data_IF_116718185169
#
_entry.id   IF_116718185169
#
_cell.length_a   1.000
_cell.length_b   1.000
_cell.length_c   1.000
_cell.angle_alpha   90.00
_cell.angle_beta   90.00
_cell.angle_gamma   90.00
#
_symmetry.space_group_name_H-M   'P 1'
#
loop_
_entity.id
_entity.type
_entity.pdbx_description
1 polymer ?
#
# COMPACT_ATOMS: atom_id res chain seq x y z
N UNK A 1 -16.83 16.34 -15.09
CA UNK A 1 -17.08 15.85 -14.54
C UNK A 1 -17.96 15.60 -13.58
N UNK A 2 -18.87 16.79 -13.40
CA UNK A 2 -20.40 16.41 -12.65
C UNK A 2 -21.19 16.02 -13.52
N UNK A 3 -21.74 15.89 -14.72
CA UNK A 3 -22.21 15.56 -15.35
C UNK A 3 -22.25 14.13 -15.72
N UNK A 4 -20.72 13.70 -15.69
CA UNK A 4 -20.33 12.04 -15.38
C UNK A 4 -21.26 11.52 -14.45
N UNK A 5 -20.94 12.56 -12.84
CA UNK A 5 -21.04 11.86 -11.62
C UNK A 5 -23.01 11.88 -11.50
N UNK A 6 -23.63 12.74 -12.05
CA UNK A 6 -24.82 12.67 -12.16
C UNK A 6 -25.50 11.81 -12.53
N UNK A 7 -25.28 11.24 -14.44
CA UNK A 7 -25.57 9.88 -14.45
C UNK A 7 -24.67 8.54 -14.24
N UNK A 8 -23.88 8.44 -12.96
CA UNK A 8 -23.52 7.62 -12.56
C UNK A 8 -24.15 6.60 -12.04
N UNK A 9 -24.95 5.44 -11.92
CA UNK A 9 -25.41 4.53 -11.47
C UNK A 9 -24.66 4.19 -10.08
N UNK A 10 -23.26 3.66 -10.80
CA UNK A 10 -22.97 2.40 -9.72
C UNK A 10 -21.12 3.38 -9.43
N UNK A 11 -20.75 3.38 -8.33
CA UNK A 11 -19.64 4.13 -7.78
C UNK A 11 -18.99 2.36 -7.71
N UNK A 12 -17.79 1.60 -7.61
CA UNK A 12 -16.82 1.02 -6.46
C UNK A 12 -15.23 1.65 -6.58
N UNK A 13 -15.59 1.23 -4.88
CA UNK A 13 -14.49 2.03 -4.38
C UNK A 13 -13.51 0.83 -3.68
N UNK A 14 -12.47 0.62 -4.36
CA UNK A 14 -11.38 -0.36 -3.90
C UNK A 14 -10.63 0.22 -3.06
N UNK A 15 -10.31 -1.10 -2.17
CA UNK A 15 -9.53 -0.69 -0.53
C UNK A 15 -9.93 0.16 -0.19
N UNK A 16 -10.94 0.55 0.28
CA UNK A 16 -11.43 1.51 1.03
C UNK A 16 -11.46 1.28 2.70
N UNK A 17 -10.55 0.04 3.17
CA UNK A 17 -10.67 -0.06 4.65
C UNK A 17 -9.15 0.88 4.82
N UNK A 18 -8.24 1.10 4.00
CA UNK A 18 -7.72 2.21 4.10
C UNK A 18 -8.09 4.02 4.23
N UNK A 19 -9.24 4.14 3.87
CA UNK A 19 -9.66 5.35 3.86
C UNK A 19 -10.09 5.71 5.14
N UNK A 20 -9.87 7.08 5.89
CA UNK A 20 -9.90 7.69 6.62
C UNK A 20 -12.32 7.49 6.44
N UNK A 21 -12.96 8.04 7.73
CA UNK A 21 -14.54 7.97 7.72
C UNK A 21 -14.31 9.35 7.07
N UNK A 22 -13.72 10.28 7.33
CA UNK A 22 -14.18 11.74 6.72
C UNK A 22 -14.32 11.52 5.41
N UNK A 23 -13.39 10.94 4.43
CA UNK A 23 -13.35 10.13 3.33
C UNK A 23 -15.00 10.07 2.87
N UNK A 24 -14.82 9.05 3.39
CA UNK A 24 -16.78 8.42 2.83
C UNK A 24 -17.75 9.17 3.00
N UNK A 25 -17.82 9.85 4.09
CA UNK A 25 -18.32 11.27 4.58
C UNK A 25 -18.39 12.65 3.51
N UNK A 26 -17.09 12.95 3.15
CA UNK A 26 -17.29 13.64 2.17
C UNK A 26 -17.78 13.41 0.78
N UNK A 27 -17.67 12.17 0.07
CA UNK A 27 -18.11 11.62 -0.70
C UNK A 27 -19.42 11.32 -0.66
N UNK A 28 -20.07 11.40 0.32
CA UNK A 28 -21.53 11.24 0.43
C UNK A 28 -22.15 12.42 0.49
N UNK A 29 -21.44 13.82 0.93
CA UNK A 29 -22.10 15.08 0.76
C UNK A 29 -21.56 15.26 -0.90
N UNK A 30 -20.60 15.35 -1.19
CA UNK A 30 -20.27 15.80 -2.51
C UNK A 30 -21.22 14.97 -3.02
N UNK A 31 -21.54 13.57 -3.18
CA UNK A 31 -22.74 13.03 -4.35
C UNK A 31 -24.35 13.86 -4.28
N UNK A 32 -24.35 13.77 -2.66
CA UNK A 32 -25.61 14.54 -2.45
C UNK A 32 -25.78 16.05 -3.54
N UNK A 33 -24.39 16.78 -2.96
CA UNK A 33 -24.48 18.04 -3.62
C UNK A 33 -24.40 18.36 -5.28
N UNK A 34 -23.71 17.60 -5.88
CA UNK A 34 -23.67 17.35 -6.89
C UNK A 34 -24.93 16.45 -7.56
N UNK A 35 -25.66 15.64 -7.37
CA UNK A 35 -27.37 15.17 -7.43
C UNK A 35 -27.58 16.00 -7.20
N UNK A 36 -28.41 16.59 -6.56
CA UNK A 36 -28.81 17.61 -5.85
C UNK A 36 -30.07 16.72 -5.29
N UNK A 37 -29.52 16.07 -4.46
CA UNK A 37 -30.12 14.79 -3.93
C UNK A 37 -29.99 14.88 -2.78
N UNK A 38 -30.89 14.80 -1.26
CA UNK A 38 -30.51 14.57 -0.25
C UNK A 38 -30.40 12.86 0.88
N UNK A 39 -30.70 12.38 -0.30
CA UNK A 39 -30.41 11.01 0.15
C UNK A 39 -29.04 10.73 0.49
N UNK A 40 -28.87 9.02 1.26
CA UNK A 40 -27.56 8.75 1.16
C UNK A 40 -26.84 8.38 0.11
N UNK A 41 -25.07 9.04 -0.39
CA UNK A 41 -24.67 9.06 -1.49
C UNK A 41 -25.42 9.63 -2.84
N UNK A 42 -26.42 10.52 -2.74
CA UNK A 42 -27.06 10.99 -3.48
C UNK A 42 -27.84 10.19 -4.32
N UNK A 43 -28.58 8.99 -3.73
CA UNK A 43 -29.00 8.39 -4.38
C UNK A 43 -28.10 6.96 -5.23
N UNK A 44 -26.95 7.10 -5.37
CA UNK A 44 -26.02 6.83 -6.66
C UNK A 44 -26.17 5.31 -5.41
N UNK A 45 -25.81 3.94 -6.24
CA UNK A 45 -25.53 2.67 -5.83
C UNK A 45 -23.88 2.98 -5.48
N UNK A 46 -23.67 2.66 -4.06
CA UNK A 46 -21.99 2.90 -3.86
C UNK A 46 -21.63 0.76 -3.48
N UNK A 47 -20.70 0.56 -3.87
CA UNK A 47 -19.71 -0.78 -3.79
C UNK A 47 -18.20 -0.24 -3.15
N UNK A 48 -18.27 -0.95 -2.09
CA UNK A 48 -17.54 -0.27 -0.99
C UNK A 48 -16.69 -1.87 -1.49
N UNK A 49 -15.24 -2.07 -1.72
CA UNK A 49 -14.72 -3.49 -1.61
C UNK A 49 -12.55 -3.24 -0.85
N UNK A 50 -12.79 -3.76 0.06
CA UNK A 50 -11.00 -4.02 0.48
C UNK A 50 -11.45 -5.68 1.69
N UNK A 51 -10.27 -5.60 2.58
CA UNK A 51 -10.46 -6.31 3.76
C UNK A 51 -9.80 -5.66 5.06
N UNK A 52 -10.40 -6.17 5.67
CA UNK A 52 -10.42 -5.12 7.18
C UNK A 52 -9.58 -5.94 7.95
N UNK A 53 -8.96 -7.26 7.68
CA UNK A 53 -7.68 -8.09 7.88
C UNK A 53 -6.68 -7.48 7.84
N UNK A 54 -6.50 -6.19 6.72
CA UNK A 54 -5.66 -5.48 6.29
C UNK A 54 -5.13 -4.22 7.26
N UNK A 55 -4.06 -3.19 7.18
CA UNK A 55 -3.90 -2.41 8.20
C UNK A 55 -4.87 -1.29 8.42
N UNK A 56 -4.96 -0.78 9.41
CA UNK A 56 -5.91 0.60 9.51
C UNK A 56 -5.33 2.15 8.71
N UNK A 57 -6.75 3.02 8.55
CA UNK A 57 -5.72 4.33 7.80
C UNK A 57 -4.94 4.41 8.26
N UNK A 58 -3.70 5.75 8.02
CA UNK A 58 -2.80 5.74 8.59
C UNK A 58 -3.26 7.52 9.04
N UNK A 59 -2.87 7.67 10.21
CA UNK A 59 -3.29 9.22 11.24
C UNK A 59 -2.19 9.12 11.31
N UNK A 60 -1.31 10.71 10.84
CA UNK A 60 -0.12 10.88 11.41
C UNK A 60 -0.67 11.81 12.52
N UNK A 61 0.35 11.43 13.88
CA UNK A 61 0.05 12.47 15.02
C UNK A 61 -1.04 11.63 15.85
N UNK A 62 -1.39 11.17 15.60
CA UNK A 62 -2.57 10.38 15.94
C UNK A 62 -3.36 10.10 17.57
N UNK A 63 -3.38 10.49 18.14
CA UNK A 63 -4.32 9.57 19.50
C UNK A 63 -4.80 8.72 19.60
N UNK A 64 -4.60 7.51 20.59
CA UNK A 64 -5.60 6.62 20.24
C UNK A 64 -6.63 6.62 20.10
N UNK A 65 -7.33 7.65 20.67
CA UNK A 65 -8.64 7.90 19.89
C UNK A 65 -9.35 8.45 18.34
N UNK A 66 -8.16 8.99 17.95
CA UNK A 66 -8.17 9.07 16.49
C UNK A 66 -7.95 8.37 15.57
N UNK A 67 -6.95 6.93 15.91
CA UNK A 67 -6.92 5.58 15.42
C UNK A 67 -8.15 4.90 15.66
N UNK A 68 -9.07 4.61 16.71
CA UNK A 68 -10.39 3.58 16.65
C UNK A 68 -11.60 4.69 15.67
N UNK A 69 -11.81 6.00 15.55
CA UNK A 69 -11.95 6.83 14.84
C UNK A 69 -11.72 6.83 13.89
N UNK A 70 -11.06 6.38 13.19
CA UNK A 70 -10.34 6.86 11.82
C UNK A 70 -11.27 5.65 10.81
N UNK A 71 -11.13 4.62 11.15
CA UNK A 71 -11.58 3.45 9.78
C UNK A 71 -13.12 3.92 9.67
N UNK A 72 -13.39 3.37 8.28
CA UNK A 72 -14.49 3.43 7.72
C UNK A 72 -15.95 2.83 8.65
N UNK A 73 -15.78 1.95 9.26
CA UNK A 73 -16.23 1.39 10.03
C UNK A 73 -16.87 2.00 11.37
N UNK A 74 -16.15 3.32 11.41
CA UNK A 74 -16.48 3.94 12.98
C UNK A 74 -17.74 4.98 12.35
N UNK A 75 -18.09 5.62 11.18
CA UNK A 75 -18.70 6.03 10.30
C UNK A 75 -20.39 5.61 10.51
N UNK A 76 -21.43 7.10 10.92
CA UNK A 76 -22.52 6.55 11.35
C UNK A 76 -23.19 6.26 9.63
N UNK A 77 -22.52 6.28 8.63
CA UNK A 77 -23.24 5.87 7.32
C UNK A 77 -23.00 4.43 7.12
N UNK A 78 -21.81 3.87 7.76
CA UNK A 78 -21.79 1.90 7.87
C UNK A 78 -23.06 1.67 8.10
N UNK A 79 -23.78 1.90 9.38
CA UNK A 79 -24.77 1.21 9.74
C UNK A 79 -26.00 1.05 9.01
N UNK A 80 -25.93 1.69 7.74
CA UNK A 80 -26.61 1.67 6.45
C UNK A 80 -26.39 0.72 5.39
N UNK A 81 -24.97 0.00 5.71
CA UNK A 81 -24.20 -0.51 4.44
C UNK A 81 -24.66 -1.80 4.67
N UNK A 82 -25.07 -2.59 3.20
CA UNK A 82 -25.45 -3.93 3.50
C UNK A 82 -24.17 -4.92 3.18
N UNK A 83 -23.19 -5.67 4.38
CA UNK A 83 -22.33 -6.50 4.39
C UNK A 83 -22.61 -7.51 3.18
N UNK A 84 -21.59 -8.35 2.52
CA UNK A 84 -21.33 -9.42 1.53
C UNK A 84 -19.89 -9.86 2.02
N UNK A 85 -19.93 -11.26 2.21
CA UNK A 85 -18.57 -11.55 2.59
C UNK A 85 -18.23 -12.55 1.33
N UNK A 86 -17.17 -12.76 0.82
CA UNK A 86 -16.90 -13.60 -0.10
C UNK A 86 -15.79 -14.73 0.45
N UNK A 87 -16.08 -15.71 0.27
CA UNK A 87 -15.46 -17.48 1.32
C UNK A 87 -14.17 -17.74 0.33
N UNK A 88 -14.30 -17.70 -0.68
CA UNK A 88 -13.56 -18.90 -1.85
C UNK A 88 -12.42 -17.77 -1.76
N UNK A 89 -11.23 -18.13 -1.59
CA UNK A 89 -9.87 -17.62 -1.93
C UNK A 89 -9.88 -18.03 -3.36
N UNK A 90 -9.99 -17.07 -4.53
CA UNK A 90 -9.31 -17.80 -6.12
C UNK A 90 -8.11 -18.00 -6.35
N UNK A 91 -6.98 -16.94 -5.47
CA UNK A 91 -6.00 -16.89 -5.90
C UNK A 91 -5.06 -18.31 -5.00
N UNK A 92 -6.10 -19.18 -4.12
CA UNK A 92 -5.28 -20.59 -3.46
C UNK A 92 -5.67 -21.48 -4.68
N UNK A 93 -7.59 -21.17 -4.43
CA UNK A 93 -7.75 -22.27 -5.35
C UNK A 93 -7.56 -22.40 -6.93
N UNK A 94 -7.04 -21.38 -7.45
CA UNK A 94 -6.34 -21.66 -9.00
C UNK A 94 -4.77 -22.22 -9.17
N UNK A 95 -3.93 -21.63 -8.03
CA UNK A 95 -3.04 -22.31 -7.89
C UNK A 95 -2.60 -23.82 -8.42
N UNK A 96 -4.06 -24.88 -7.89
CA UNK A 96 -4.09 -26.14 -7.58
C UNK A 96 -2.44 -26.50 -6.65
N UNK A 97 -2.01 -26.04 -5.68
CA UNK A 97 -0.95 -26.43 -4.97
C UNK A 97 -1.74 -26.15 -3.47
N UNK A 98 -1.92 -27.48 -2.95
CA UNK A 98 -2.14 -27.71 -1.74
C UNK A 98 -1.22 -26.96 -0.09
N UNK A 99 -0.78 -26.93 -0.55
CA UNK A 99 -0.12 -26.02 0.05
C UNK A 99 -0.14 -24.46 0.16
N UNK A 100 -0.67 -23.73 -1.08
CA UNK A 100 -1.14 -22.48 -1.03
C UNK A 100 -2.14 -22.27 -0.16
N UNK A 101 -2.80 -23.35 -0.61
CA UNK A 101 -4.52 -23.38 0.33
C UNK A 101 -4.48 -23.28 2.07
N UNK A 102 -3.35 -24.34 2.29
CA UNK A 102 -2.54 -24.34 3.66
C UNK A 102 -2.65 -23.03 3.90
N UNK A 103 -1.36 -22.71 3.57
CA UNK A 103 -0.83 -21.44 3.84
C UNK A 103 -1.49 -19.93 3.82
N UNK A 104 -2.74 -20.15 3.14
CA UNK A 104 -4.11 -19.16 3.29
C UNK A 104 -4.56 -19.26 3.90
N UNK A 105 -5.22 -20.59 4.40
CA UNK A 105 -5.97 -20.57 5.64
C UNK A 105 -5.55 -19.95 7.12
N UNK A 106 -4.28 -20.69 6.93
CA UNK A 106 -3.41 -19.76 8.02
C UNK A 106 -3.47 -18.22 8.17
N UNK A 107 -3.20 -17.97 6.98
CA UNK A 107 -3.35 -16.30 6.74
C UNK A 107 -5.03 -15.38 7.41
N UNK A 108 -5.47 -16.56 7.05
CA UNK A 108 -6.97 -15.92 6.98
C UNK A 108 -7.13 -15.99 8.85
N UNK A 109 -6.71 -17.20 9.08
CA UNK A 109 -6.93 -16.80 10.91
C UNK A 109 -5.94 -15.68 11.67
N UNK A 110 -5.16 -15.93 10.98
CA UNK A 110 -4.00 -14.60 11.41
C UNK A 110 -4.78 -13.52 11.75
N UNK A 111 -5.46 -13.00 10.09
CA UNK A 111 -5.95 -11.98 10.16
C UNK A 111 -7.42 -11.62 10.85
N UNK A 112 -8.12 -12.81 11.44
CA UNK A 112 -8.93 -12.44 11.95
C UNK A 112 -9.14 -12.84 13.26
N UNK A 113 -7.55 -12.82 13.91
CA UNK A 113 -7.68 -13.31 15.32
C UNK A 113 -7.99 -14.36 15.84
N UNK A 114 -8.02 -15.45 15.03
CA UNK A 114 -7.46 -16.67 15.61
C UNK A 114 -6.73 -17.90 15.95
N UNK A 115 -6.11 -17.15 15.51
CA UNK A 115 -4.44 -17.89 15.84
C UNK A 115 -4.06 -18.35 17.14
N UNK A 116 -3.35 -19.55 17.66
CA UNK A 116 -2.95 -19.47 18.54
C UNK A 116 -1.63 -19.07 19.26
N UNK A 117 -1.68 -18.08 20.14
CA UNK A 117 -0.71 -17.31 20.75
C UNK A 117 -0.34 -17.96 21.96
N UNK A 118 0.84 -17.91 22.49
CA UNK A 118 1.47 -18.26 23.80
C UNK A 118 0.79 -17.52 25.04
N UNK A 119 1.27 -18.11 25.93
CA UNK A 119 0.80 -17.28 26.90
C UNK A 119 1.02 -15.86 27.27
N UNK A 120 1.96 -15.27 26.51
CA UNK A 120 2.38 -14.22 26.50
C UNK A 120 1.65 -13.25 25.08
N UNK A 121 0.56 -13.54 24.55
CA UNK A 121 0.18 -13.52 23.45
C UNK A 121 1.11 -13.38 21.89
N UNK A 122 2.16 -13.80 22.21
CA UNK A 122 2.93 -13.89 21.36
C UNK A 122 2.56 -15.28 19.92
N UNK A 123 3.07 -14.87 18.62
CA UNK A 123 2.94 -15.51 17.76
C UNK A 123 4.01 -16.82 17.29
N UNK A 124 3.89 -17.84 17.20
CA UNK A 124 5.20 -18.40 16.98
C UNK A 124 5.20 -18.41 15.30
N UNK A 125 5.97 -17.93 14.86
CA UNK A 125 6.65 -17.66 13.41
C UNK A 125 7.40 -18.83 12.82
N UNK A 126 7.61 -19.80 13.00
CA UNK A 126 7.89 -21.32 12.68
C UNK A 126 7.26 -21.54 11.77
N UNK A 127 5.82 -21.69 11.67
CA UNK A 127 5.21 -22.06 10.99
C UNK A 127 4.63 -21.08 9.89
N UNK A 128 4.52 -19.95 9.47
CA UNK A 128 4.30 -18.98 8.91
C UNK A 128 5.50 -18.73 8.18
N UNK A 129 7.01 -18.46 8.55
CA UNK A 129 7.91 -17.85 8.14
C UNK A 129 9.21 -18.72 8.11
N UNK A 130 9.94 -18.24 7.12
CA UNK A 130 11.09 -18.70 6.89
C UNK A 130 12.15 -17.71 7.78
N UNK A 131 12.63 -17.65 8.53
CA UNK A 131 13.69 -17.28 9.08
C UNK A 131 15.10 -17.53 8.13
N UNK A 132 15.84 -16.19 8.04
CA UNK A 132 16.93 -15.48 7.60
C UNK A 132 17.34 -14.45 7.98
N UNK A 133 19.24 -15.15 8.11
CA UNK A 133 20.30 -14.81 8.94
C UNK A 133 20.64 -13.26 8.54
N UNK A 134 20.68 -13.36 7.29
CA UNK A 134 20.98 -11.47 6.19
C UNK A 134 20.32 -11.49 5.14
N UNK A 135 21.03 -9.83 5.31
CA UNK A 135 20.03 -8.89 3.70
C UNK A 135 20.86 -10.40 2.56
N UNK A 136 21.75 -10.48 2.53
CA UNK A 136 22.06 -11.60 1.52
C UNK A 136 21.53 -12.79 0.90
N UNK A 137 21.57 -13.45 2.20
CA UNK A 137 20.44 -14.51 1.81
C UNK A 137 19.21 -14.12 1.57
N UNK A 138 18.62 -13.56 1.53
CA UNK A 138 16.94 -12.88 1.67
C UNK A 138 17.13 -12.68 -0.41
N UNK A 139 18.33 -11.74 -0.32
CA UNK A 139 18.52 -11.25 -2.04
C UNK A 139 18.59 -12.85 -2.98
N UNK A 140 19.67 -13.75 -2.36
CA UNK A 140 19.54 -14.52 -3.39
C UNK A 140 18.66 -15.91 -3.47
N UNK A 141 18.05 -15.98 -1.89
CA UNK A 141 16.24 -16.70 -2.32
C UNK A 141 15.49 -16.01 -2.75
N UNK A 142 15.57 -14.77 -3.37
CA UNK A 142 14.29 -14.05 -3.48
C UNK A 142 14.42 -13.31 -5.47
N UNK A 143 16.37 -13.44 -5.61
CA UNK A 143 16.75 -13.92 -7.02
C UNK A 143 17.47 -14.32 -7.17
N UNK A 144 16.74 -15.93 -7.50
CA UNK A 144 18.02 -16.78 -7.76
C UNK A 144 18.44 -16.58 -8.96
N UNK A 145 19.88 -17.02 -9.38
CA UNK A 145 20.88 -16.94 -10.28
C UNK A 145 20.40 -15.02 -11.20
N UNK A 146 20.45 -14.57 -10.07
CA UNK A 146 20.21 -13.05 -11.05
C UNK A 146 21.12 -12.60 -12.19
N UNK A 147 22.31 -12.90 -12.37
CA UNK A 147 23.72 -12.86 -13.07
C UNK A 147 23.34 -13.32 -14.38
N UNK A 148 22.40 -14.49 -15.13
CA UNK A 148 22.16 -15.33 -15.43
C UNK A 148 20.99 -14.71 -16.48
N UNK A 149 19.83 -14.21 -15.06
CA UNK A 149 18.24 -13.51 -15.68
C UNK A 149 18.15 -12.07 -15.29
N UNK A 150 19.57 -11.46 -15.48
CA UNK A 150 18.82 -9.85 -15.38
C UNK A 150 18.09 -8.76 -17.04
N UNK A 151 18.88 -9.79 -17.64
CA UNK A 151 18.22 -8.99 -18.67
C UNK A 151 16.88 -9.86 -19.09
N UNK A 152 16.26 -10.81 -18.46
CA UNK A 152 14.52 -11.15 -18.45
C UNK A 152 14.48 -10.27 -18.31
N UNK A 153 13.34 -8.96 -18.77
CA UNK A 153 12.45 -8.59 -18.34
C UNK A 153 10.91 -9.09 -17.69
N UNK A 154 10.71 -10.55 -18.44
CA UNK A 154 9.31 -11.09 -17.38
C UNK A 154 9.90 -11.47 -16.05
N UNK A 155 11.61 -12.19 -16.05
CA UNK A 155 11.78 -12.66 -14.89
C UNK A 155 11.78 -11.88 -13.62
N UNK A 156 12.91 -10.30 -14.22
CA UNK A 156 13.30 -9.47 -13.01
C UNK A 156 11.31 -9.11 -12.69
N UNK A 157 10.36 -8.93 -12.63
CA UNK A 157 9.29 -8.24 -12.95
C UNK A 157 8.52 -8.93 -11.63
N UNK A 158 9.06 -10.57 -11.54
CA UNK A 158 8.03 -11.30 -10.88
C UNK A 158 8.58 -11.14 -9.49
N UNK A 159 9.71 -11.46 -8.82
CA UNK A 159 10.19 -10.95 -7.44
C UNK A 159 10.08 -9.88 -6.83
N UNK A 160 9.62 -10.12 -5.75
CA UNK A 160 9.41 -8.47 -5.16
C UNK A 160 9.54 -8.99 -3.42
N UNK A 161 10.48 -7.73 -2.57
CA UNK A 161 10.83 -7.75 -1.46
C UNK A 161 9.98 -6.81 -0.58
N UNK A 162 9.22 -6.86 0.03
CA UNK A 162 8.43 -5.87 0.76
C UNK A 162 8.90 -6.50 2.08
N UNK A 163 9.32 -4.79 2.91
CA UNK A 163 9.80 -4.21 4.59
C UNK A 163 8.38 -3.53 5.58
N UNK A 164 8.36 -3.58 6.27
CA UNK A 164 7.34 -2.95 6.95
C UNK A 164 7.98 -1.12 7.00
N UNK A 165 9.22 -1.18 7.14
CA UNK A 165 9.60 0.86 7.15
C UNK A 165 10.30 1.18 5.75
N UNK A 166 10.32 2.10 5.36
CA UNK A 166 10.90 2.91 4.65
C UNK A 166 12.21 3.22 5.06
N UNK A 167 12.70 2.94 6.45
CA UNK A 167 14.30 2.99 6.56
C UNK A 167 14.69 1.79 6.18
N UNK A 168 14.27 0.47 5.98
CA UNK A 168 14.77 -0.39 5.83
C UNK A 168 14.87 -0.39 3.72
N UNK A 169 13.97 -0.02 3.94
CA UNK A 169 14.15 -0.11 1.97
C UNK A 169 15.23 0.36 1.72
N UNK A 170 15.76 1.71 2.19
CA UNK A 170 16.68 2.61 1.78
C UNK A 170 17.77 1.43 2.34
N UNK A 171 18.37 1.17 2.97
CA UNK A 171 18.99 -0.12 3.10
C UNK A 171 19.77 -0.88 2.30
N UNK A 172 18.24 -2.02 1.77
CA UNK A 172 18.31 -2.93 0.80
C UNK A 172 18.69 -2.53 -0.50
N UNK A 173 17.52 -1.43 -0.83
CA UNK A 173 17.28 -1.20 -2.34
C UNK A 173 19.21 -1.10 -3.05
N UNK A 174 20.11 0.20 -2.25
CA UNK A 174 21.79 0.23 -2.75
C UNK A 174 22.11 -1.15 -3.30
N UNK A 175 21.84 -2.08 -1.83
CA UNK A 175 22.67 -3.38 -2.42
C UNK A 175 22.10 -4.54 -2.83
N UNK A 176 20.90 -4.33 -3.60
CA UNK A 176 20.42 -5.21 -4.63
C UNK A 176 20.81 -4.09 -5.86
N UNK A 177 20.90 -2.97 -5.91
CA UNK A 177 21.14 -2.15 -7.18
C UNK A 177 22.60 -2.56 -7.66
N UNK A 178 24.05 -2.66 -6.71
CA UNK A 178 24.77 -3.01 -6.69
C UNK A 178 25.60 -4.07 -6.95
N UNK A 179 24.11 -5.47 -6.87
CA UNK A 179 24.23 -6.91 -7.05
C UNK A 179 23.95 -6.98 -8.68
N UNK A 180 22.81 -6.25 -9.87
CA UNK A 180 22.72 -5.89 -10.99
C UNK A 180 23.63 -5.76 -11.61
N UNK A 181 24.45 -6.75 -12.52
CA UNK A 181 25.85 -5.94 -13.55
C UNK A 181 25.21 -4.84 -14.30
N UNK A 182 25.66 -3.88 -14.37
CA UNK A 182 25.16 -2.73 -15.55
C UNK A 182 25.83 -1.49 -14.60
N UNK A 183 25.84 -0.62 -15.87
CA UNK A 183 25.97 1.24 -15.18
C UNK A 183 25.37 1.45 -14.34
N UNK A 184 25.22 2.44 -13.14
CA UNK A 184 24.22 2.63 -12.60
C UNK A 184 23.71 4.31 -13.12
N UNK A 185 22.64 4.37 -13.54
CA UNK A 185 22.17 5.53 -14.22
C UNK A 185 21.19 6.30 -13.09
N UNK A 186 21.83 7.66 -12.95
CA UNK A 186 20.48 8.59 -11.94
C UNK A 186 19.57 9.22 -12.64
N UNK A 187 18.54 9.30 -12.30
CA UNK A 187 17.86 10.25 -12.63
C UNK A 187 16.92 10.57 -11.51
N UNK A 188 16.87 12.00 -11.93
CA UNK A 188 16.95 13.60 -11.15
C UNK A 188 15.09 14.09 -11.35
N UNK A 189 14.63 13.74 -10.57
CA UNK A 189 13.35 14.58 -10.84
C UNK A 189 13.01 15.96 -10.59
N UNK A 190 12.57 17.14 -11.26
CA UNK A 190 12.43 18.05 -11.40
C UNK A 190 10.48 18.28 -10.00
N UNK A 191 11.08 18.63 -9.34
CA UNK A 191 9.18 19.60 -8.67
C UNK A 191 9.93 21.05 -8.74
N UNK A 192 8.89 21.42 -9.52
CA UNK A 192 9.04 22.58 -9.86
C UNK A 192 7.58 23.61 -9.02
N UNK A 193 7.95 24.27 -7.60
CA UNK A 193 6.82 25.29 -7.36
C UNK A 193 6.24 26.42 -7.59
N UNK A 194 5.19 26.68 -8.27
CA UNK A 194 4.47 27.59 -9.02
C UNK A 194 4.41 28.68 -8.00
N UNK A 195 4.55 28.68 -6.69
CA UNK A 195 4.21 29.93 -5.53
C UNK A 195 5.73 29.73 -4.49
N UNK A 196 6.65 30.33 -4.46
CA UNK A 196 7.63 30.75 -3.62
C UNK A 196 7.57 30.33 -1.53
N UNK A 197 6.34 31.02 -1.66
CA UNK A 197 5.77 31.11 -0.11
C UNK A 197 5.30 29.27 0.18
N UNK A 198 4.67 28.69 -0.77
CA UNK A 198 4.16 27.46 -0.67
C UNK A 198 5.03 26.49 -0.63
N UNK A 199 6.15 26.89 -0.96
CA UNK A 199 7.30 25.47 -0.88
C UNK A 199 7.24 24.92 0.58
N UNK A 200 7.11 25.41 1.47
CA UNK A 200 6.73 24.46 3.26
C UNK A 200 5.73 24.09 2.93
N UNK A 201 4.52 24.06 2.27
CA UNK A 201 3.37 23.59 2.32
C UNK A 201 3.19 21.91 1.21
N UNK A 202 4.15 21.86 0.44
CA UNK A 202 4.29 20.98 -0.13
C UNK A 202 5.26 19.70 0.47
N UNK A 203 4.97 19.02 1.18
CA UNK A 203 6.02 17.80 1.64
C UNK A 203 6.31 17.00 -0.02
N UNK A 204 7.87 17.09 0.25
CA UNK A 204 8.48 15.94 -0.75
C UNK A 204 8.18 15.16 -1.37
N UNK A 205 7.39 14.89 -2.44
CA UNK A 205 6.34 13.72 -2.52
C UNK A 205 7.50 12.61 -2.80
N UNK A 206 8.36 11.77 -2.11
CA UNK A 206 9.27 10.71 -2.27
C UNK A 206 8.57 9.54 -2.95
N UNK A 207 8.49 9.57 -4.89
CA UNK A 207 8.16 8.07 -5.09
C UNK A 207 9.06 7.44 -4.73
N UNK A 208 9.50 6.84 -3.41
CA UNK A 208 10.45 6.01 -3.44
C UNK A 208 10.46 4.32 -4.64
N UNK A 209 10.64 4.39 -6.01
CA UNK A 209 11.34 2.95 -6.33
C UNK A 209 13.08 3.80 -6.13
N UNK A 210 13.54 2.68 -5.43
CA UNK A 210 14.66 3.08 -5.30
C UNK A 210 15.83 3.72 -4.25
N UNK A 211 16.76 3.52 -3.73
CA UNK A 211 17.03 4.07 -2.77
C UNK A 211 17.93 5.52 -2.98
N UNK A 212 17.95 6.77 -2.48
CA UNK A 212 18.18 8.03 -2.60
C UNK A 212 18.72 8.03 -1.52
N UNK A 213 20.22 8.88 -2.18
CA UNK A 213 21.01 9.68 -0.84
C UNK A 213 21.35 10.79 -0.91
N UNK A 214 21.37 11.82 0.37
CA UNK A 214 20.65 13.31 0.17
C UNK A 214 21.92 14.05 -0.17
N UNK A 215 21.95 14.75 -1.02
CA UNK A 215 23.16 15.80 -1.42
C UNK A 215 22.05 16.96 -1.63
N UNK A 216 21.79 18.31 -0.88
CA UNK A 216 21.83 19.43 -0.70
C UNK A 216 22.84 20.47 -0.83
N UNK A 217 22.91 20.67 -2.48
CA UNK A 217 23.34 22.35 -2.50
C UNK A 217 21.79 23.01 -2.98
N UNK A 218 21.05 23.68 -2.13
CA UNK A 218 20.07 24.49 -2.35
C UNK A 218 20.39 25.65 -3.45
N UNK A 219 19.73 26.04 -4.45
CA UNK A 219 19.01 26.95 -5.12
C UNK A 219 17.76 27.52 -4.67
N UNK A 220 17.36 28.58 -5.14
CA UNK A 220 16.11 29.42 -4.00
C UNK A 220 14.70 28.70 -4.50
N UNK A 221 14.67 28.36 -5.84
CA UNK A 221 13.58 27.80 -6.64
C UNK A 221 13.69 26.39 -7.06
N UNK A 222 14.48 25.01 -6.47
CA UNK A 222 14.14 23.94 -6.92
C UNK A 222 14.60 22.73 -5.84
N UNK A 223 13.67 22.29 -5.83
CA UNK A 223 14.08 20.79 -4.84
C UNK A 223 14.17 19.47 -5.83
N UNK A 224 15.70 19.20 -5.89
CA UNK A 224 15.89 17.62 -6.41
C UNK A 224 15.67 16.74 -5.68
N UNK A 225 15.38 15.71 -6.25
CA UNK A 225 15.45 14.23 -5.59
C UNK A 225 15.88 13.27 -6.95
N UNK A 226 16.81 12.45 -6.57
CA UNK A 226 17.64 11.88 -7.16
C UNK A 226 17.25 9.97 -7.16
N UNK A 227 16.88 9.47 -8.06
CA UNK A 227 16.73 8.27 -8.33
C UNK A 227 17.90 6.87 -8.62
N UNK A 228 18.34 6.02 -8.31
CA UNK A 228 18.76 5.45 -9.12
C UNK A 228 18.81 4.14 -9.63
N UNK A 229 19.47 3.70 -11.00
CA UNK A 229 18.73 2.49 -11.82
C UNK A 229 19.70 2.06 -12.35
N UNK A 230 19.75 0.38 -12.26
CA UNK A 230 21.01 0.14 -12.75
C UNK A 230 20.37 -0.84 -14.03
N UNK A 231 21.11 -0.67 -15.44
CA UNK A 231 20.74 -0.82 -16.46
C UNK A 231 21.69 -2.55 -17.14
#
# INVERSE_FOLDING_TARGET
MDELIKKCDLIVWDECTLAHTRALQAVDRTLRDIRNNNSQMGKATVLLTGDFCQTLPVVPEATKMDEVNAPIKSSALWHHMQTFHLSTNMRAQLSGDRSVEEFAEILLRLGEGRTVTDEDEYLELDTICNLIDSVEDLVSKVFPDLLSYYQNADWICEPAIMVPQNATIKSINPKLLNAFPGEMVTYNSIVTVIDEEEIVNYPVRVFELTGATRNTSLSSAEKRSSYHVSM
#
